data_IF_408771070531
#
_entry.id   IF_408771070531
#
_cell.length_a   1.000
_cell.length_b   1.000
_cell.length_c   1.000
_cell.angle_alpha   90.00
_cell.angle_beta   90.00
_cell.angle_gamma   90.00
#
_symmetry.space_group_name_H-M   'P 1'
#
loop_
_entity.id
_entity.type
_entity.pdbx_description
1 polymer ?
#
# COMPACT_ATOMS: atom_id res chain seq x y z
N UNK A 1 -13.55 -10.11 0.63
CA UNK A 1 -14.12 -8.89 0.13
C UNK A 1 -13.86 -7.35 0.51
N UNK A 2 -12.55 -7.36 0.51
CA UNK A 2 -12.05 -5.86 1.25
C UNK A 2 -11.47 -5.33 0.40
N UNK A 3 -11.64 -5.40 -1.17
CA UNK A 3 -10.87 -4.50 -2.18
C UNK A 3 -11.75 -3.23 -2.26
N UNK A 4 -12.81 -3.09 -2.39
CA UNK A 4 -13.60 -2.21 -2.63
C UNK A 4 -13.21 -0.86 -1.10
N UNK A 5 -12.89 -1.74 0.23
CA UNK A 5 -12.64 -0.80 1.47
C UNK A 5 -11.38 0.21 1.03
N UNK A 6 -10.41 -0.90 0.75
CA UNK A 6 -8.91 -0.97 0.59
C UNK A 6 -8.74 0.44 -0.56
N UNK A 7 -9.45 0.20 -1.79
CA UNK A 7 -9.06 1.18 -2.55
C UNK A 7 -9.70 2.79 -2.14
N UNK A 8 -10.80 2.68 -0.91
CA UNK A 8 -11.06 3.72 -0.41
C UNK A 8 -10.02 4.53 1.01
N UNK A 9 -9.86 3.58 1.48
CA UNK A 9 -8.75 3.29 2.36
C UNK A 9 -7.14 3.93 1.46
N UNK A 10 -6.93 3.55 0.51
CA UNK A 10 -5.93 4.16 0.14
C UNK A 10 -6.00 5.50 -0.95
N UNK A 11 -7.44 5.82 -1.22
CA UNK A 11 -7.47 6.87 -1.31
C UNK A 11 -7.02 7.94 -0.25
N UNK A 12 -7.68 7.74 0.59
CA UNK A 12 -7.51 8.50 1.95
C UNK A 12 -6.26 8.71 2.18
N UNK A 13 -5.67 7.69 2.33
CA UNK A 13 -3.85 7.30 2.82
C UNK A 13 -2.81 7.89 2.42
N UNK A 14 -3.00 7.49 0.62
CA UNK A 14 -1.41 7.63 0.11
C UNK A 14 -2.02 8.46 -1.60
N UNK A 15 -3.53 9.10 -0.78
CA UNK A 15 -4.19 10.06 -2.57
C UNK A 15 -4.08 9.15 -3.63
N UNK A 16 -4.47 7.95 -3.25
CA UNK A 16 -4.72 6.96 -4.75
C UNK A 16 -6.02 7.48 -5.56
N UNK A 17 -5.89 7.10 -6.25
CA UNK A 17 -7.49 7.31 -7.46
C UNK A 17 -7.78 6.01 -8.31
N UNK A 18 -8.69 5.75 -8.52
CA UNK A 18 -8.98 4.97 -9.22
C UNK A 18 -9.36 4.90 -11.00
N UNK A 19 -8.62 3.66 -11.33
CA UNK A 19 -8.69 3.68 -12.96
C UNK A 19 -10.32 2.96 -13.75
N UNK A 20 -9.98 2.28 -12.91
CA UNK A 20 -10.98 0.70 -13.11
C UNK A 20 -11.49 0.07 -12.57
N UNK A 21 -12.34 -0.46 -12.29
CA UNK A 21 -13.11 -1.96 -11.76
C UNK A 21 -14.12 -2.45 -12.57
N UNK A 22 -13.71 -3.71 -12.32
CA UNK A 22 -14.38 -5.00 -13.21
C UNK A 22 -15.12 -5.63 -11.61
N UNK A 23 -16.49 -5.39 -11.60
CA UNK A 23 -17.13 -6.14 -10.73
C UNK A 23 -17.91 -7.55 -11.23
N UNK A 24 -17.97 -8.39 -10.08
CA UNK A 24 -18.52 -9.75 -10.52
C UNK A 24 -20.28 -9.52 -10.15
N UNK A 25 -20.95 -10.57 -11.27
CA UNK A 25 -22.34 -10.03 -10.84
C UNK A 25 -22.36 -10.52 -9.33
N UNK A 26 -21.74 -11.25 -8.63
CA UNK A 26 -22.26 -11.44 -7.02
C UNK A 26 -21.37 -10.48 -5.91
N UNK A 27 -20.53 -9.36 -6.44
CA UNK A 27 -20.83 -8.67 -6.16
C UNK A 27 -18.97 -8.01 -5.67
N UNK A 28 -18.72 -9.15 -5.50
CA UNK A 28 -16.84 -9.09 -5.07
C UNK A 28 -16.06 -8.22 -6.91
N UNK A 29 -15.53 -7.54 -6.14
CA UNK A 29 -14.16 -7.24 -7.33
C UNK A 29 -13.31 -8.15 -7.57
N UNK A 30 -13.47 -8.62 -9.29
CA UNK A 30 -12.48 -9.21 -10.06
C UNK A 30 -11.23 -8.88 -10.35
N UNK A 31 -11.36 -7.23 -10.37
CA UNK A 31 -9.87 -6.50 -11.24
C UNK A 31 -10.57 -5.21 -10.68
N UNK A 32 -9.39 -4.32 -10.55
CA UNK A 32 -9.39 -3.09 -10.07
C UNK A 32 -8.28 -2.47 -10.34
N UNK A 33 -7.70 -1.05 -10.66
CA UNK A 33 -6.45 -0.29 -11.43
C UNK A 33 -6.81 1.03 -9.87
N UNK A 34 -5.45 1.15 -9.66
CA UNK A 34 -5.58 2.24 -8.80
C UNK A 34 -4.37 3.06 -9.28
N UNK A 35 -4.18 4.29 -9.04
CA UNK A 35 -2.67 4.80 -9.23
C UNK A 35 -2.46 5.26 -8.15
N UNK A 36 -0.65 5.61 -7.28
CA UNK A 36 -0.72 6.31 -5.75
C UNK A 36 0.94 6.52 -6.60
N UNK A 37 0.53 7.92 -6.65
CA UNK A 37 1.76 8.69 -6.84
C UNK A 37 2.61 8.36 -8.51
N UNK A 38 1.57 8.11 -9.17
CA UNK A 38 1.88 8.08 -10.86
C UNK A 38 2.25 6.44 -11.42
N UNK A 39 2.04 5.66 -10.15
CA UNK A 39 2.23 4.47 -10.35
C UNK A 39 0.93 3.67 -10.26
N UNK A 40 1.07 2.43 -11.12
CA UNK A 40 -0.22 2.11 -11.44
C UNK A 40 0.06 0.60 -10.25
N UNK A 41 -1.10 0.20 -9.64
CA UNK A 41 -1.37 -1.09 -9.16
C UNK A 41 -2.61 -1.89 -9.09
N UNK A 42 -2.89 -2.81 -9.29
CA UNK A 42 -4.23 -3.90 -9.58
C UNK A 42 -4.09 -4.68 -8.66
N UNK A 43 -5.23 -4.63 -7.95
CA UNK A 43 -6.05 -5.86 -7.00
C UNK A 43 -7.50 -6.39 -7.21
N UNK A 44 -7.55 -7.53 -6.38
CA UNK A 44 -8.90 -7.81 -6.22
C UNK A 44 -9.24 -8.64 -5.26
N UNK A 45 -10.34 -8.53 -4.70
CA UNK A 45 -10.57 -9.48 -3.69
C UNK A 45 -10.38 -10.75 -4.07
N UNK A 46 -9.78 -11.75 -3.02
CA UNK A 46 -9.57 -13.26 -2.72
C UNK A 46 -10.65 -14.10 -3.18
N UNK A 47 -10.65 -14.63 -4.29
CA UNK A 47 -11.69 -15.79 -5.06
C UNK A 47 -11.24 -16.62 -5.53
N UNK A 48 -9.74 -16.98 -5.04
CA UNK A 48 -9.30 -18.35 -4.93
C UNK A 48 -7.99 -18.87 -4.34
N UNK A 49 -7.82 -19.70 -4.02
CA UNK A 49 -6.43 -20.56 -3.10
C UNK A 49 -5.48 -19.57 -3.55
N UNK A 50 -5.22 -19.33 -4.61
CA UNK A 50 -3.93 -18.41 -5.12
C UNK A 50 -3.72 -17.21 -4.00
N UNK A 51 -4.72 -16.85 -3.79
CA UNK A 51 -5.51 -15.16 -3.84
C UNK A 51 -5.53 -15.41 -2.44
N UNK A 52 -4.80 -15.34 -1.24
CA UNK A 52 -4.93 -15.38 0.38
C UNK A 52 -5.17 -13.92 0.48
N UNK A 53 -5.97 -13.83 1.69
CA UNK A 53 -6.38 -12.38 2.48
C UNK A 53 -5.06 -12.73 3.47
N UNK A 54 -3.91 -11.71 3.42
CA UNK A 54 -2.63 -11.35 4.80
C UNK A 54 -3.14 -11.46 5.70
N UNK A 55 -4.50 -10.67 6.09
CA UNK A 55 -4.99 -10.70 7.50
C UNK A 55 -5.15 -12.44 8.43
N UNK A 56 -4.98 -13.01 7.79
CA UNK A 56 -5.56 -14.61 7.60
C UNK A 56 -4.43 -15.31 8.46
N UNK A 57 -3.34 -14.88 7.30
CA UNK A 57 -1.80 -15.71 7.29
C UNK A 57 -0.54 -15.11 7.43
N UNK A 58 -0.48 -13.65 8.02
CA UNK A 58 0.04 -12.83 7.70
C UNK A 58 0.56 -12.63 5.87
N UNK A 59 1.92 -11.61 5.73
CA UNK A 59 2.52 -11.91 3.96
C UNK A 59 3.84 -11.95 4.44
N UNK A 60 4.20 -12.49 3.36
CA UNK A 60 5.88 -12.65 3.08
C UNK A 60 6.53 -11.33 2.11
N UNK A 61 5.58 -11.02 1.19
CA UNK A 61 5.78 -9.27 0.17
C UNK A 61 5.56 -8.43 1.42
N UNK A 62 6.59 -6.97 0.98
CA UNK A 62 6.22 -6.00 0.92
C UNK A 62 5.86 -4.95 -0.12
N UNK A 63 5.37 -4.00 0.22
CA UNK A 63 5.24 -3.11 -0.87
C UNK A 63 5.60 -1.84 -0.78
N UNK A 64 6.90 -1.19 -1.37
CA UNK A 64 7.68 -0.47 -1.23
C UNK A 64 7.06 1.20 -2.47
N UNK A 65 6.76 2.37 -1.54
CA UNK A 65 6.29 3.58 -2.05
C UNK A 65 7.31 4.58 -1.70
N UNK A 66 7.73 5.09 -3.03
CA UNK A 66 8.99 6.20 -2.84
C UNK A 66 8.28 7.51 -3.03
N UNK A 67 8.18 8.38 -2.23
CA UNK A 67 7.74 9.90 -2.24
C UNK A 67 8.29 10.94 -1.69
N UNK A 68 7.72 11.99 -1.84
CA UNK A 68 9.27 13.04 -1.47
C UNK A 68 9.10 12.94 -0.10
N UNK A 69 8.13 12.73 0.96
CA UNK A 69 8.22 13.41 2.58
C UNK A 69 7.39 11.74 3.07
N UNK A 70 8.55 10.73 2.91
CA UNK A 70 7.94 9.83 3.87
C UNK A 70 7.42 10.02 5.48
N UNK A 71 7.64 11.29 6.10
CA UNK A 71 7.16 11.40 7.37
C UNK A 71 5.69 11.97 7.07
N UNK A 72 5.44 12.66 6.19
CA UNK A 72 4.19 13.05 6.17
C UNK A 72 2.94 12.11 5.70
N UNK A 73 3.73 11.29 5.11
CA UNK A 73 3.23 10.28 3.98
C UNK A 73 2.60 9.22 5.28
N UNK A 74 3.76 8.43 5.85
CA UNK A 74 3.43 7.93 7.10
C UNK A 74 2.49 8.30 8.00
N UNK A 75 2.31 9.55 8.45
CA UNK A 75 1.91 10.16 9.97
C UNK A 75 0.09 10.27 8.75
N UNK A 76 -0.21 10.35 7.62
CA UNK A 76 -1.12 10.57 7.10
C UNK A 76 -1.62 9.09 6.84
N UNK A 77 -1.20 8.01 6.59
CA UNK A 77 -1.29 6.93 6.90
C UNK A 77 -1.82 5.78 8.07
N UNK A 78 -1.56 6.51 9.11
CA UNK A 78 -1.21 6.39 10.72
C UNK A 78 -3.08 6.85 11.00
N UNK A 79 -2.40 8.43 10.71
CA UNK A 79 -4.20 8.54 11.03
C UNK A 79 -5.22 8.48 10.19
N UNK A 80 -5.24 7.47 9.64
CA UNK A 80 -6.22 6.77 8.23
C UNK A 80 -6.59 5.44 9.11
N UNK A 81 -5.72 4.66 9.76
CA UNK A 81 -5.53 3.10 10.19
C UNK A 81 -4.32 2.28 10.25
N UNK A 82 -3.52 2.74 9.38
CA UNK A 82 -2.43 1.96 9.20
C UNK A 82 -1.87 1.96 10.79
N UNK A 83 -1.05 0.68 11.16
CA UNK A 83 -0.04 0.45 12.33
C UNK A 83 1.36 0.76 12.07
N UNK A 84 1.49 1.34 12.94
CA UNK A 84 3.35 1.55 12.66
C UNK A 84 3.94 -0.04 13.20
N UNK A 85 4.96 -0.19 11.95
CA UNK A 85 6.02 -0.84 12.49
C UNK A 85 7.03 -0.84 12.82
N UNK A 86 7.72 0.48 11.95
CA UNK A 86 8.82 1.14 12.17
C UNK A 86 8.27 2.59 12.16
N UNK A 87 9.37 3.59 12.88
CA UNK A 87 9.15 5.02 12.84
C UNK A 87 10.05 5.40 11.53
N UNK A 88 9.42 6.75 11.05
CA UNK A 88 10.42 7.21 9.71
C UNK A 88 11.53 8.06 10.18
N UNK A 89 12.87 7.04 9.90
CA UNK A 89 14.14 7.47 10.39
C UNK A 89 15.13 7.11 9.26
N UNK A 90 16.31 7.84 9.04
CA UNK A 90 17.51 7.70 8.16
C UNK A 90 17.96 6.68 8.15
N UNK A 91 17.79 5.90 7.07
CA UNK A 91 19.32 4.57 7.44
C UNK A 91 20.29 4.41 6.46
N UNK A 92 21.34 3.84 6.93
CA UNK A 92 22.68 3.83 6.79
C UNK A 92 22.89 3.83 4.81
N UNK A 93 21.67 3.39 4.49
CA UNK A 93 22.05 3.02 2.81
C UNK A 93 22.04 4.20 1.97
N UNK A 94 21.57 5.32 2.96
CA UNK A 94 21.03 6.56 1.94
C UNK A 94 19.76 7.41 1.73
N UNK A 95 18.75 6.59 2.49
CA UNK A 95 17.39 6.43 2.60
C UNK A 95 16.57 7.02 3.57
N UNK A 96 15.32 7.35 3.34
CA UNK A 96 14.99 7.90 5.11
C UNK A 96 13.58 7.45 4.39
N UNK A 97 12.98 5.77 5.34
CA UNK A 97 12.37 5.14 5.28
C UNK A 97 11.30 4.69 6.64
N UNK A 98 10.13 4.08 6.75
CA UNK A 98 9.53 3.96 8.10
C UNK A 98 8.47 2.57 6.96
N UNK A 99 8.21 1.96 8.26
CA UNK A 99 7.21 0.67 7.39
C UNK A 99 5.87 0.65 8.63
N UNK A 100 5.13 0.36 7.95
CA UNK A 100 3.55 0.65 8.58
C UNK A 100 2.61 -0.74 7.81
N UNK A 101 1.74 -1.48 8.60
CA UNK A 101 1.26 -2.27 8.01
C UNK A 101 -0.44 -1.43 7.86
N UNK A 102 -0.94 -1.61 6.80
CA UNK A 102 -2.58 -1.24 6.49
C UNK A 102 -3.49 -2.23 7.16
N UNK A 103 -4.84 -1.86 7.00
CA UNK A 103 -5.75 -2.52 7.90
C UNK A 103 -6.52 -4.23 7.08
N UNK A 104 -5.83 -4.10 5.79
CA UNK A 104 -5.89 -5.19 5.28
C UNK A 104 -4.48 -6.29 5.72
N UNK A 105 -3.99 -6.06 6.28
CA UNK A 105 -2.61 -6.70 6.19
C UNK A 105 -1.60 -6.74 5.58
N UNK A 106 -1.84 -6.04 4.80
CA UNK A 106 -0.58 -5.47 3.75
C UNK A 106 1.21 -4.62 4.35
N UNK A 107 2.06 -5.15 4.32
CA UNK A 107 3.35 -3.92 4.81
C UNK A 107 3.62 -3.26 3.61
N UNK A 108 3.87 -2.26 4.06
CA UNK A 108 4.37 -1.02 3.20
C UNK A 108 5.89 -0.33 3.61
N UNK A 109 6.83 -0.25 2.74
CA UNK A 109 7.81 0.70 2.91
C UNK A 109 7.82 2.29 2.47
N UNK A 110 7.56 3.23 3.05
CA UNK A 110 7.60 4.16 2.92
C UNK A 110 8.98 5.29 2.76
N UNK A 111 9.41 5.51 1.75
CA UNK A 111 10.79 6.15 1.74
C UNK A 111 10.89 7.63 0.88
N UNK A 112 12.12 8.11 1.31
CA UNK A 112 12.33 9.14 0.49
C UNK A 112 13.70 9.77 0.54
N UNK A 113 14.25 10.57 0.03
CA UNK A 113 15.30 10.73 0.23
C UNK A 113 16.94 10.15 -0.25
N UNK A 114 15.70 9.28 -0.92
CA UNK A 114 16.95 7.78 -2.03
C UNK A 114 17.96 8.74 -2.99
N UNK A 115 19.32 7.92 -2.86
CA UNK A 115 20.28 8.83 -4.12
C UNK A 115 19.85 8.20 -5.30
N UNK A 116 20.87 8.55 -6.01
CA UNK A 116 21.08 7.87 -7.50
C UNK A 116 20.85 6.32 -7.14
N UNK A 117 22.55 5.82 -6.71
CA UNK A 117 22.84 4.50 -5.95
C UNK A 117 22.07 3.66 -5.50
N UNK A 118 21.45 4.34 -4.86
CA UNK A 118 19.65 3.14 -4.02
C UNK A 118 19.25 3.19 -5.19
N UNK A 119 18.21 3.86 -5.78
CA UNK A 119 17.50 3.29 -6.82
C UNK A 119 18.23 2.50 -8.02
N UNK A 120 19.54 2.23 -8.21
CA UNK A 120 19.97 1.59 -8.96
C UNK A 120 20.19 0.01 -8.54
#
# INVERSE_FOLDING_TARGET
>A
NGAADAIEFYSRAFGAYELDRLIHPDGYIVHAEIVIDGHLLMLSDPDSPIFADPRKGGTSVSLHLFVVDAKAVQDRAIAEGCKEIQPVTRKDYGATNGVIQDPFGHVWSILSDFTEEFMN
#
